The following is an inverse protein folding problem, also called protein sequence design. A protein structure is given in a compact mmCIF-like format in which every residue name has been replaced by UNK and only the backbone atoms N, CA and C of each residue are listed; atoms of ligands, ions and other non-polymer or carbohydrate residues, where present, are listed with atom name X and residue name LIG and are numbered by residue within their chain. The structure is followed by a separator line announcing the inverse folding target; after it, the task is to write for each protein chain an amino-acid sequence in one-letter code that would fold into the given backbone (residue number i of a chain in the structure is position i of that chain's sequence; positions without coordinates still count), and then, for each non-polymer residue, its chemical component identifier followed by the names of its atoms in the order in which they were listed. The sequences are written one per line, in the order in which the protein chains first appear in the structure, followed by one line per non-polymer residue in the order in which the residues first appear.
data_IF_077195374384
#
_entry.id   IF_077195374384
#
_cell.length_a   1.000
_cell.length_b   1.000
_cell.length_c   1.000
_cell.angle_alpha   90.00
_cell.angle_beta   90.00
_cell.angle_gamma   90.00
#
_symmetry.space_group_name_H-M   'P 1'
#
loop_
_entity.id
_entity.type
_entity.pdbx_description
1 polymer ?
#
# COMPACT_ATOMS: atom_id res chain seq x y z
N UNK A 1 -13.02 -5.18 0.55
CA UNK A 1 -12.31 -3.51 -0.56
C UNK A 1 -11.13 -3.05 0.90
N UNK A 2 -10.13 -3.29 -0.12
CA UNK A 2 -9.09 -2.32 0.58
C UNK A 2 -7.90 -2.22 -0.51
N UNK A 3 -7.09 -1.15 -0.53
CA UNK A 3 -5.95 -0.77 -1.33
C UNK A 3 -4.88 -1.83 -1.51
N UNK A 4 -4.19 -1.54 -2.53
CA UNK A 4 -3.11 -2.25 -2.82
C UNK A 4 -2.14 -2.75 -1.81
N UNK A 5 -1.54 -3.26 -1.65
CA UNK A 5 -0.73 -4.07 -0.60
C UNK A 5 -0.81 -5.66 -0.40
N UNK A 6 0.12 -6.06 -0.09
CA UNK A 6 0.55 -7.58 0.44
C UNK A 6 1.93 -7.58 1.57
N UNK A 7 2.48 -8.72 1.40
CA UNK A 7 3.76 -8.93 2.17
C UNK A 7 4.64 -8.44 1.45
N UNK A 8 5.54 -8.79 2.98
CA UNK A 8 7.21 -8.50 2.19
C UNK A 8 7.73 -9.74 1.67
N UNK A 9 8.58 -10.09 0.78
CA UNK A 9 9.08 -11.16 0.27
C UNK A 9 10.71 -11.30 0.32
N UNK A 10 11.19 -12.33 0.39
CA UNK A 10 12.66 -12.19 0.93
C UNK A 10 13.60 -12.00 -0.26
N UNK A 11 14.58 -11.03 -0.26
CA UNK A 11 15.19 -9.92 -1.08
C UNK A 11 14.40 -9.03 -1.81
N UNK A 12 13.88 -8.23 -1.21
CA UNK A 12 13.11 -7.10 -1.60
C UNK A 12 13.34 -5.65 -0.38
N UNK A 13 13.11 -4.85 -0.69
CA UNK A 13 12.98 -3.38 0.23
C UNK A 13 11.86 -3.35 0.39
N UNK A 14 11.26 -2.95 1.19
CA UNK A 14 9.74 -1.97 1.58
C UNK A 14 8.66 -1.10 0.32
N UNK A 15 10.41 -0.46 -0.38
CA UNK A 15 9.75 0.18 -1.06
C UNK A 15 9.28 -0.82 -2.19
N UNK A 16 10.44 -1.74 -3.04
CA UNK A 16 9.83 -2.65 -4.01
C UNK A 16 8.86 -3.59 -3.48
N UNK A 17 8.60 -4.09 -2.52
CA UNK A 17 7.59 -4.43 -2.28
C UNK A 17 6.17 -3.75 -2.61
N UNK A 18 6.30 -2.78 -2.27
CA UNK A 18 4.94 -1.75 -2.47
C UNK A 18 4.67 -1.22 -3.64
N UNK A 19 5.65 -1.16 -5.00
CA UNK A 19 5.99 -1.00 -6.16
C UNK A 19 5.50 -2.63 -6.70
N UNK A 20 5.84 -3.91 -6.46
CA UNK A 20 5.71 -4.72 -6.53
C UNK A 20 4.09 -5.26 -6.44
N UNK A 21 3.36 -4.59 -5.33
CA UNK A 21 1.62 -5.31 -5.04
C UNK A 21 1.08 -3.92 -5.83
N UNK A 22 1.58 -2.97 -5.73
CA UNK A 22 0.37 -1.95 -6.92
C UNK A 22 0.57 -2.65 -8.24
N UNK A 23 1.85 -2.96 -8.74
CA UNK A 23 1.52 -3.82 -10.05
C UNK A 23 0.88 -5.08 -10.32
N UNK A 24 0.89 -5.78 -9.31
CA UNK A 24 0.28 -6.98 -9.60
C UNK A 24 -1.62 -6.81 -9.24
N UNK A 25 -1.66 -5.69 -7.95
CA UNK A 25 -3.14 -5.93 -7.53
C UNK A 25 -3.71 -4.86 -8.46
N UNK A 26 -2.96 -3.73 -9.25
CA UNK A 26 -4.22 -2.96 -10.08
C UNK A 26 -3.72 -2.39 -10.85
N UNK A 27 -2.03 -2.81 -11.92
CA UNK A 27 -1.65 -3.06 -12.94
C UNK A 27 -0.65 -1.94 -13.34
N UNK A 28 -0.59 -0.71 -12.31
CA UNK A 28 -0.15 0.58 -12.36
C UNK A 28 1.00 0.80 -11.88
N UNK A 29 1.96 0.99 -12.18
CA UNK A 29 3.00 1.41 -12.19
C UNK A 29 3.63 2.83 -11.67
N UNK A 30 3.72 2.82 -10.46
CA UNK A 30 4.42 3.98 -9.48
C UNK A 30 5.20 3.65 -8.48
N UNK A 31 5.72 4.69 -8.26
CA UNK A 31 7.25 4.52 -6.92
C UNK A 31 6.49 5.30 -5.81
N UNK A 32 6.02 4.82 -4.63
CA UNK A 32 6.19 5.49 -3.05
C UNK A 32 6.74 6.93 -2.92
N UNK A 33 5.97 7.71 -2.79
CA UNK A 33 6.73 8.92 -2.76
C UNK A 33 6.90 9.37 -1.39
N UNK A 34 5.86 8.75 -0.42
CA UNK A 34 6.28 9.48 0.79
C UNK A 34 5.54 7.98 1.77
N UNK A 35 6.12 7.97 3.07
CA UNK A 35 5.97 7.02 3.85
C UNK A 35 5.00 7.62 5.03
N UNK A 36 3.37 7.16 5.51
CA UNK A 36 2.75 8.28 6.00
C UNK A 36 2.96 7.89 7.62
N UNK A 37 2.84 6.21 7.70
CA UNK A 37 2.54 5.43 9.06
C UNK A 37 3.02 3.93 9.02
N UNK A 38 3.14 3.48 9.88
CA UNK A 38 3.67 2.19 10.54
C UNK A 38 2.45 1.70 11.22
N UNK A 39 1.40 0.78 11.13
CA UNK A 39 0.19 0.02 12.40
C UNK A 39 1.00 -1.15 12.45
N UNK A 40 0.92 -1.66 13.64
CA UNK A 40 1.13 -2.48 14.05
C UNK A 40 -0.25 -3.46 14.90
N UNK A 41 -0.48 -4.41 14.30
CA UNK A 41 -2.22 -4.86 14.37
C UNK A 41 -2.40 -6.19 14.37
N UNK A 42 -2.95 -6.37 15.53
CA UNK A 42 -3.23 -8.06 15.38
C UNK A 42 -4.93 -8.59 14.87
N UNK A 43 -4.86 -9.24 13.98
CA UNK A 43 -5.86 -9.36 13.31
C UNK A 43 -6.55 -10.64 14.17
N UNK A 44 -8.06 -10.38 13.69
CA UNK A 44 -8.97 -11.49 14.42
C UNK A 44 -8.39 -13.17 14.63
N UNK A 45 -7.79 -13.58 13.32
CA UNK A 45 -7.24 -14.94 13.41
C UNK A 45 -6.37 -14.71 14.15
N UNK A 46 -5.68 -13.77 14.46
CA UNK A 46 -4.70 -13.75 15.50
C UNK A 46 -2.96 -13.37 15.03
N UNK A 47 -3.46 -13.11 13.36
CA UNK A 47 -2.35 -13.15 13.01
C UNK A 47 -1.55 -11.58 12.94
N UNK A 48 -0.25 -11.56 13.54
CA UNK A 48 0.50 -10.14 13.55
C UNK A 48 0.91 -9.64 12.97
N UNK A 49 0.64 -8.65 12.43
CA UNK A 49 1.12 -7.30 11.15
C UNK A 49 1.99 -6.42 11.74
N UNK A 50 2.85 -5.83 10.76
CA UNK A 50 3.21 -4.38 10.62
C UNK A 50 3.42 -4.13 9.15
N UNK A 51 2.02 -3.03 9.21
CA UNK A 51 1.71 -2.64 7.56
C UNK A 51 2.04 -1.65 7.75
N UNK A 52 3.43 -1.49 6.82
CA UNK A 52 3.68 0.26 6.21
C UNK A 52 2.96 0.83 5.14
N UNK A 53 2.74 2.04 5.61
CA UNK A 53 1.54 2.58 5.02
C UNK A 53 2.07 3.67 3.77
N UNK A 54 1.83 3.64 2.67
CA UNK A 54 3.04 4.90 1.57
C UNK A 54 1.59 5.60 1.08
N UNK A 55 2.58 6.74 -0.10
CA UNK A 55 1.63 7.84 -0.26
C UNK A 55 2.15 7.56 -2.04
N UNK A 56 1.32 8.09 -3.00
CA UNK A 56 1.69 8.11 -4.42
C UNK A 56 0.35 8.91 -4.63
N UNK A 57 0.85 9.67 -5.64
CA UNK A 57 -0.16 11.38 -5.69
C UNK A 57 0.09 10.84 -7.46
N UNK A 58 -0.87 10.49 -7.99
CA UNK A 58 -0.91 10.48 -9.48
C UNK A 58 -1.48 11.96 -10.26
N UNK A 59 -0.86 11.97 -11.32
CA UNK A 59 -1.18 13.06 -12.17
C UNK A 59 -2.40 13.51 -12.56
N UNK A 60 -3.43 12.32 -12.98
CA UNK A 60 -4.81 11.50 -13.55
C UNK A 60 -4.57 9.75 -12.89
N UNK A 61 -6.29 9.92 -13.15
CA UNK A 61 -6.93 8.56 -13.27
C UNK A 61 -6.15 7.66 -13.94
N UNK A 62 -5.49 6.52 -14.15
CA UNK A 62 -4.93 5.92 -14.81
C UNK A 62 -6.29 4.64 -15.07
N UNK A 63 -5.82 4.28 -16.13
CA UNK A 63 -6.61 2.52 -16.12
C UNK A 63 -5.87 1.35 -14.92
N UNK A 64 -6.43 0.50 -14.74
CA UNK A 64 -6.49 -0.80 -13.85
C UNK A 64 -6.26 -1.57 -14.89
N UNK A 65 -5.67 -2.91 -14.47
CA UNK A 65 -5.26 -4.61 -14.81
C UNK A 65 -4.76 -4.65 -14.38
N UNK A 66 -5.33 -5.36 -13.20
CA UNK A 66 -4.94 -6.62 -12.08
C UNK A 66 -4.37 -7.99 -12.57
N UNK A 67 -3.13 -8.38 -12.15
CA UNK A 67 -2.39 -9.13 -12.45
C UNK A 67 -2.19 -10.64 -11.95
N UNK A 68 -2.83 -10.22 -10.51
CA UNK A 68 -3.07 -11.29 -9.31
C UNK A 68 -5.05 -11.67 -9.70
N UNK A 69 -5.09 -13.31 -9.73
CA UNK A 69 -6.23 -13.68 -9.83
C UNK A 69 -7.01 -13.30 -8.50
N UNK A 70 -6.80 -13.04 -7.71
CA UNK A 70 -7.22 -12.77 -6.03
C UNK A 70 -8.48 -11.65 -6.61
N UNK A 71 -8.05 -10.85 -7.29
CA UNK A 71 -8.54 -9.57 -7.73
C UNK A 71 -9.64 -8.85 -8.96
N UNK A 72 -10.71 -9.22 -8.26
CA UNK A 72 -11.99 -8.96 -9.13
C UNK A 72 -11.73 -7.89 -9.96
N UNK A 73 -11.52 -6.63 -9.63
CA UNK A 73 -11.19 -5.55 -10.38
C UNK A 73 -10.52 -4.30 -9.49
N UNK A 74 -9.96 -3.27 -9.66
CA UNK A 74 -10.04 -1.69 -8.94
C UNK A 74 -11.24 -0.55 -9.47
N UNK A 75 -11.03 -0.12 -8.63
CA UNK A 75 -12.00 0.89 -8.49
C UNK A 75 -11.45 2.01 -7.95
N UNK A 76 -11.53 3.43 -8.87
CA UNK A 76 -11.03 4.85 -8.02
C UNK A 76 -12.52 5.12 -7.04
N UNK A 77 -12.37 5.48 -5.76
CA UNK A 77 -13.26 5.72 -4.69
C UNK A 77 -12.80 7.57 -4.58
N UNK A 78 -13.86 7.76 -3.67
CA UNK A 78 -13.53 8.85 -2.88
C UNK A 78 -13.21 8.61 -1.41
N UNK A 79 -12.80 10.06 -0.49
CA UNK A 79 -12.30 9.13 0.83
C UNK A 79 -13.40 8.74 1.55
N UNK A 80 -14.96 9.45 0.93
CA UNK A 80 -16.44 8.98 1.72
C UNK A 80 -16.85 8.00 1.45
N UNK A 81 -16.97 7.56 0.12
CA UNK A 81 -16.94 6.08 -0.26
C UNK A 81 -16.53 5.09 0.29
N UNK A 82 -14.68 5.36 0.82
CA UNK A 82 -14.65 4.50 1.36
C UNK A 82 -14.29 4.16 3.08
N UNK A 83 -14.70 5.63 3.93
CA UNK A 83 -15.03 5.74 4.71
C UNK A 83 -16.34 5.12 5.09
N UNK A 84 -17.36 5.30 4.62
CA UNK A 84 -18.99 4.86 4.55
C UNK A 84 -19.13 2.92 4.31
N UNK A 85 -18.08 2.66 3.66
CA UNK A 85 -18.25 1.28 2.82
C UNK A 85 -18.58 0.31 3.85
N UNK A 86 -19.16 -0.66 4.01
CA UNK A 86 -19.49 -1.63 4.78
C UNK A 86 -18.63 -2.95 4.51
N UNK A 87 -18.02 -2.91 3.86
CA UNK A 87 -17.32 -3.77 2.83
C UNK A 87 -15.91 -3.88 2.77
N UNK A 88 -15.28 -3.32 3.98
CA UNK A 88 -13.49 -3.18 4.06
C UNK A 88 -13.30 -4.68 4.81
N UNK A 89 -12.12 -4.79 4.22
CA UNK A 89 -11.22 -6.04 4.50
C UNK A 89 -11.14 -5.81 5.74
N UNK A 90 -10.29 -5.04 6.41
CA UNK A 90 -9.61 -4.67 8.21
C UNK A 90 -10.64 -3.46 8.16
N UNK A 91 -10.09 -2.91 9.96
CA UNK A 91 -10.87 -1.64 10.22
C UNK A 91 -9.43 -0.80 9.29
N UNK A 92 -7.99 -1.30 8.94
CA UNK A 92 -6.73 -0.60 8.78
C UNK A 92 -7.37 0.28 7.18
N UNK A 93 -8.25 -0.41 6.46
CA UNK A 93 -8.10 0.19 4.84
C UNK A 93 -8.86 1.86 5.65
N UNK A 94 -9.62 1.99 6.23
CA UNK A 94 -10.31 3.21 6.66
C UNK A 94 -9.67 4.55 7.64
N UNK A 95 -8.72 3.25 8.66
CA UNK A 95 -7.73 4.18 9.10
C UNK A 95 -6.76 4.85 8.20
N UNK A 96 -6.26 3.67 7.19
CA UNK A 96 -4.95 4.16 6.15
C UNK A 96 -5.37 5.69 5.22
N UNK A 97 -7.06 5.84 4.95
CA UNK A 97 -7.88 6.84 4.53
C UNK A 97 -7.65 8.51 5.52
N UNK A 98 -7.65 8.15 6.78
CA UNK A 98 -7.61 8.92 7.96
C UNK A 98 -6.04 9.53 7.80
N UNK A 99 -5.25 8.45 7.98
CA UNK A 99 -3.88 8.67 7.71
C UNK A 99 -3.52 9.66 6.84
N UNK A 100 -3.84 9.33 5.63
CA UNK A 100 -3.46 10.38 4.28
C UNK A 100 -3.83 11.42 4.35
N UNK A 101 -5.60 11.67 4.93
CA UNK A 101 -5.93 13.31 5.13
C UNK A 101 -5.45 14.04 6.26
N UNK A 102 -4.56 13.21 7.36
CA UNK A 102 -4.81 13.97 8.36
C UNK A 102 -2.78 13.80 8.97
N UNK A 103 -2.40 12.87 8.88
CA UNK A 103 -1.46 12.71 8.98
C UNK A 103 -0.03 13.38 8.12
N UNK A 104 0.88 14.06 8.63
CA UNK A 104 1.83 14.49 7.49
C UNK A 104 3.17 13.41 7.08
N UNK A 105 3.37 13.80 5.47
CA UNK A 105 3.84 13.18 4.60
C UNK A 105 5.61 13.01 5.43
N UNK A 106 6.03 11.79 5.40
CA UNK A 106 7.60 11.35 6.01
C UNK A 106 8.52 11.22 5.25
N UNK A 107 9.65 11.25 4.87
CA UNK A 107 10.68 10.76 3.96
C UNK A 107 10.74 9.49 4.08
N UNK A 108 10.95 8.91 3.01
CA UNK A 108 11.28 7.55 2.61
C UNK A 108 12.03 7.01 3.31
N UNK A 109 13.40 7.90 3.64
CA UNK A 109 14.56 7.69 4.00
C UNK A 109 14.42 7.05 5.71
N UNK A 110 12.95 6.92 6.77
CA UNK A 110 13.00 6.89 7.72
C UNK A 110 12.84 5.12 7.68
N UNK A 111 12.80 4.83 6.83
CA UNK A 111 12.51 3.15 6.71
C UNK A 111 13.19 2.60 5.38
N UNK A 112 14.52 3.33 5.32
CA UNK A 112 15.49 2.99 4.61
C UNK A 112 15.67 1.77 4.30
N UNK A 113 16.73 1.02 3.47
CA UNK A 113 17.71 0.20 3.62
C UNK A 113 19.09 0.17 3.67
N UNK A 114 20.03 -0.34 4.85
CA UNK A 114 21.27 0.34 4.82
C UNK A 114 22.15 -1.25 4.36
N UNK A 115 23.19 -1.37 3.83
CA UNK A 115 23.97 -2.02 3.13
C UNK A 115 23.21 -3.32 2.29
N UNK A 116 22.01 -2.56 1.71
CA UNK A 116 21.70 -3.49 0.98
C UNK A 116 22.15 -4.17 -0.57
N UNK A 117 22.30 -5.59 -0.41
CA UNK A 117 22.97 -6.09 -1.23
C UNK A 117 22.97 -6.48 -3.00
N UNK A 118 21.69 -6.16 -2.96
CA UNK A 118 20.98 -6.53 -3.84
C UNK A 118 21.06 -5.15 -5.09
N UNK A 119 21.60 -4.79 -5.77
CA UNK A 119 20.83 -4.11 -6.90
C UNK A 119 19.88 -4.22 -7.49
N UNK A 120 19.28 -2.99 -7.56
CA UNK A 120 18.00 -2.65 -7.90
C UNK A 120 18.22 -2.89 -10.00
N UNK A 121 17.28 -4.64 -10.00
CA UNK A 121 17.67 -4.65 -11.29
C UNK A 121 18.18 -4.25 -12.43
N UNK A 122 18.86 -4.57 -13.02
CA UNK A 122 19.27 -4.32 -14.90
C UNK A 122 18.24 -4.52 -15.73
#
# INVERSE_FOLDING_TARGET
MEPAGGHLEANETLLQAAERELWEETGIRATPQHFIRMHQWLAPDNTPFLRFLFAIELSDLCATEPHDSDIDRCLWLSAEEILNAPNLRSPLVAESIRCYLQDPRQPLSLIGAFNWPFTGGE
#
